data_IF_125622321993
#
_entry.id   IF_125622321993
#
_cell.length_a   1.000
_cell.length_b   1.000
_cell.length_c   1.000
_cell.angle_alpha   90.00
_cell.angle_beta   90.00
_cell.angle_gamma   90.00
#
_symmetry.space_group_name_H-M   'P 1'
#
loop_
_entity.id
_entity.type
_entity.pdbx_description
1 polymer ?
#
# COMPACT_ATOMS: atom_id res chain seq x y z
N UNK A 1 -17.11 2.08 12.83
CA UNK A 1 -16.13 1.47 12.57
C UNK A 1 -15.20 0.79 12.59
N UNK A 2 -14.60 -0.94 12.76
CA UNK A 2 -13.45 -1.09 13.65
C UNK A 2 -12.62 -1.02 12.51
N UNK A 3 -11.09 -0.19 13.62
CA UNK A 3 -9.86 0.18 13.58
C UNK A 3 -8.84 -1.02 12.56
N UNK A 4 -8.70 -1.50 11.63
CA UNK A 4 -7.54 -2.40 11.51
C UNK A 4 -6.09 -1.96 11.58
N UNK A 5 -6.11 -0.61 11.41
CA UNK A 5 -4.52 -0.01 11.57
C UNK A 5 -4.65 1.09 12.07
N UNK A 6 -4.22 1.36 12.90
CA UNK A 6 -4.01 3.03 13.84
C UNK A 6 -2.45 3.28 13.71
N UNK A 7 -1.85 4.51 13.88
CA UNK A 7 -0.66 4.75 14.10
C UNK A 7 -1.22 6.28 14.65
N UNK A 8 -0.22 6.42 16.18
CA UNK A 8 -0.02 7.65 16.78
C UNK A 8 0.68 8.43 16.91
N UNK A 9 0.91 9.41 16.06
CA UNK A 9 2.14 10.25 16.36
C UNK A 9 3.29 9.42 16.49
N UNK A 10 3.70 8.81 15.24
CA UNK A 10 4.73 8.20 14.75
C UNK A 10 5.95 9.11 14.67
N UNK A 11 7.29 8.86 14.69
CA UNK A 11 8.31 9.57 14.51
C UNK A 11 9.13 8.51 14.38
N UNK A 12 10.11 8.46 12.68
CA UNK A 12 10.72 7.41 12.14
C UNK A 12 11.93 7.85 11.47
N UNK A 13 13.34 7.41 12.24
CA UNK A 13 14.68 7.84 11.81
C UNK A 13 15.21 7.05 10.53
N UNK A 14 16.02 7.09 9.86
CA UNK A 14 17.36 6.29 9.49
C UNK A 14 18.91 6.41 9.71
N UNK A 15 19.01 6.49 10.86
CA UNK A 15 20.60 6.65 11.25
C UNK A 15 19.97 8.15 12.56
N UNK A 16 20.53 9.32 11.73
CA UNK A 16 20.36 10.83 12.29
C UNK A 16 19.06 10.85 11.43
N UNK A 17 18.70 10.95 10.71
CA UNK A 17 17.78 11.73 9.70
C UNK A 17 16.49 10.90 10.28
N UNK A 18 15.86 12.41 10.84
CA UNK A 18 14.17 12.23 10.94
C UNK A 18 13.40 12.19 9.50
N UNK A 19 12.45 11.73 9.52
CA UNK A 19 11.26 11.30 8.35
C UNK A 19 10.47 11.24 8.40
N UNK A 20 9.66 10.79 9.47
CA UNK A 20 8.56 11.20 10.20
C UNK A 20 8.37 11.95 11.53
N UNK A 21 7.88 12.45 11.26
CA UNK A 21 7.22 13.89 12.13
C UNK A 21 6.13 13.83 13.00
N UNK A 22 5.48 13.05 13.71
CA UNK A 22 4.37 12.96 14.34
C UNK A 22 3.11 12.02 13.27
N UNK A 23 3.56 11.48 12.45
CA UNK A 23 2.55 10.82 11.54
C UNK A 23 1.25 9.92 12.07
N UNK A 24 -0.08 10.54 12.07
CA UNK A 24 -0.91 9.65 12.63
C UNK A 24 -2.09 9.56 11.21
N UNK A 25 -2.37 8.19 11.71
CA UNK A 25 -3.43 7.88 10.26
C UNK A 25 -4.63 6.27 11.01
N UNK A 26 -5.08 6.23 10.41
CA UNK A 26 -6.23 5.16 10.56
C UNK A 26 -6.59 4.75 9.20
N UNK A 27 -6.70 3.18 9.02
CA UNK A 27 -7.62 2.44 8.31
C UNK A 27 -8.43 1.74 8.88
N UNK A 28 -9.69 1.49 8.48
CA UNK A 28 -11.43 1.19 9.36
C UNK A 28 -11.14 -0.19 8.34
N UNK A 29 -11.80 -1.26 8.78
CA UNK A 29 -12.34 -2.30 8.34
C UNK A 29 -12.96 -2.35 6.71
N UNK A 30 -12.13 -2.90 5.47
CA UNK A 30 -12.98 -3.11 4.47
C UNK A 30 -13.06 -1.61 3.55
N UNK A 31 -12.10 -0.79 4.36
CA UNK A 31 -12.04 0.90 3.69
C UNK A 31 -10.57 0.69 3.08
N UNK A 32 -10.48 1.66 1.71
CA UNK A 32 -9.24 1.79 0.96
C UNK A 32 -8.85 3.35 1.34
N UNK A 33 -7.96 3.47 2.12
CA UNK A 33 -7.24 4.64 2.49
C UNK A 33 -5.52 4.99 1.39
N UNK A 34 -6.02 5.61 0.72
CA UNK A 34 -5.12 6.74 -0.04
C UNK A 34 -3.90 7.39 0.55
N UNK A 35 -2.59 7.10 0.68
CA UNK A 35 -1.54 8.09 1.05
C UNK A 35 -0.65 8.48 0.43
N UNK A 36 -0.74 9.59 0.14
CA UNK A 36 -0.43 10.23 -1.05
C UNK A 36 0.52 11.42 -0.60
N UNK A 37 1.86 11.76 -1.45
CA UNK A 37 2.77 13.17 -1.37
C UNK A 37 3.73 12.35 -2.14
N UNK A 38 4.72 13.80 -2.47
CA UNK A 38 5.95 13.61 -3.28
C UNK A 38 6.98 12.62 -2.74
N UNK A 39 7.95 12.21 -4.15
CA UNK A 39 8.84 11.66 -3.51
C UNK A 39 9.75 12.19 -2.25
N UNK A 40 9.67 11.10 -1.48
CA UNK A 40 11.09 11.47 0.00
C UNK A 40 9.38 12.43 1.07
N UNK A 41 8.65 12.40 0.59
CA UNK A 41 7.42 13.06 2.00
C UNK A 41 7.54 12.37 2.32
N UNK A 42 8.12 11.00 2.30
CA UNK A 42 7.94 9.46 4.07
C UNK A 42 6.84 8.11 3.75
N UNK A 43 6.01 8.48 2.37
CA UNK A 43 5.26 7.31 2.71
C UNK A 43 5.93 6.33 2.69
N UNK A 44 6.81 5.72 2.06
CA UNK A 44 7.35 4.10 1.98
C UNK A 44 7.98 4.25 3.46
N UNK A 45 8.61 5.22 4.05
CA UNK A 45 9.00 5.31 5.80
C UNK A 45 7.82 5.01 6.49
N UNK A 46 6.97 5.19 6.28
CA UNK A 46 5.19 5.08 7.45
C UNK A 46 4.99 3.96 7.08
N UNK A 47 4.85 2.66 6.15
CA UNK A 47 4.53 1.48 5.75
C UNK A 47 5.69 0.54 6.76
N UNK A 48 7.06 1.01 6.20
CA UNK A 48 8.39 0.50 7.15
C UNK A 48 7.86 0.26 8.39
N UNK A 49 7.12 1.72 8.99
CA UNK A 49 7.38 1.82 9.66
C UNK A 49 6.14 1.03 11.25
N UNK A 50 4.92 0.69 9.92
CA UNK A 50 3.66 -0.32 10.34
C UNK A 50 4.08 -1.64 10.20
N UNK A 51 4.69 -2.01 9.19
CA UNK A 51 5.48 -3.32 9.28
C UNK A 51 6.95 -3.94 10.38
N UNK A 52 7.12 -3.00 11.18
CA UNK A 52 8.11 -3.02 11.55
C UNK A 52 9.42 -3.21 11.14
N UNK A 53 9.88 -2.99 9.83
CA UNK A 53 11.02 -2.41 9.29
C UNK A 53 11.67 -1.54 9.60
N UNK A 54 10.94 -0.19 10.26
CA UNK A 54 11.94 0.71 10.35
C UNK A 54 11.40 1.03 11.64
N UNK A 55 10.88 0.49 12.79
CA UNK A 55 10.07 0.67 13.93
C UNK A 55 10.72 2.12 14.36
N UNK A 56 9.32 3.08 14.70
CA UNK A 56 9.35 3.93 15.14
C UNK A 56 9.98 4.29 16.90
N UNK A 57 10.63 5.42 16.34
CA UNK A 57 11.61 5.80 18.07
C UNK A 57 10.89 6.15 19.05
N UNK A 58 9.29 7.28 18.23
CA UNK A 58 8.38 7.46 19.52
C UNK A 58 6.70 7.39 18.99
N UNK A 59 6.34 7.41 19.91
CA UNK A 59 4.63 7.65 19.00
C UNK A 59 3.97 5.67 19.01
N UNK A 60 2.84 5.54 18.46
CA UNK A 60 2.30 3.94 18.87
C UNK A 60 1.92 3.72 17.21
N UNK A 61 1.98 2.46 16.79
CA UNK A 61 1.58 1.23 16.29
C UNK A 61 0.44 0.18 17.07
N UNK A 62 -0.52 0.83 15.83
CA UNK A 62 -1.81 -1.29 15.83
C UNK A 62 -2.38 -1.51 15.38
N UNK A 63 -2.58 -2.72 15.54
CA UNK A 63 -2.45 -3.45 14.45
C UNK A 63 -3.75 -4.48 14.71
N UNK A 64 -5.05 -4.31 14.25
CA UNK A 64 -6.17 -5.40 15.15
C UNK A 64 -6.23 -5.17 16.44
N UNK A 65 -6.44 -3.81 16.53
CA UNK A 65 -6.63 -3.68 18.39
C UNK A 65 -5.22 -3.88 19.04
N UNK A 66 -4.29 -4.65 18.16
CA UNK A 66 -2.91 -5.00 18.83
C UNK A 66 -1.93 -3.94 18.78
N UNK A 67 -1.36 -3.15 20.54
CA UNK A 67 0.27 -2.82 20.18
C UNK A 67 1.41 -3.08 19.50
N UNK A 68 1.39 -2.97 18.40
CA UNK A 68 2.81 -3.27 17.72
C UNK A 68 3.60 -2.55 17.28
N UNK A 69 4.08 -1.54 18.04
CA UNK A 69 5.07 -0.14 17.86
C UNK A 69 6.42 -0.84 17.62
N UNK A 70 7.21 -2.08 18.21
CA UNK A 70 8.62 -2.53 17.99
C UNK A 70 8.61 -4.10 17.58
N UNK A 71 7.26 -4.83 17.43
CA UNK A 71 7.19 -6.02 16.53
C UNK A 71 8.29 -6.35 15.93
N UNK A 72 8.93 -7.08 15.48
CA UNK A 72 9.80 -7.51 14.19
C UNK A 72 8.54 -8.03 12.80
N UNK A 73 9.05 -7.71 12.05
CA UNK A 73 8.09 -7.69 10.68
C UNK A 73 7.41 -9.33 10.21
N UNK A 74 7.86 -10.23 11.00
CA UNK A 74 7.36 -11.64 10.38
C UNK A 74 6.21 -11.85 11.50
N UNK A 75 6.09 -11.58 12.74
CA UNK A 75 4.99 -10.96 13.80
C UNK A 75 3.93 -10.48 13.37
N UNK A 76 4.08 -9.04 12.66
CA UNK A 76 3.37 -8.46 12.03
C UNK A 76 2.33 -9.06 10.83
N UNK A 77 3.31 -9.74 9.85
CA UNK A 77 2.77 -10.65 8.90
C UNK A 77 1.87 -12.09 9.38
N UNK A 78 2.44 -12.34 10.60
CA UNK A 78 1.54 -13.33 11.24
C UNK A 78 -0.12 -12.83 11.92
N UNK A 79 -0.32 -11.59 12.26
CA UNK A 79 -1.47 -10.83 12.78
C UNK A 79 -1.99 -10.99 11.16
N UNK A 80 -1.47 -11.18 10.21
CA UNK A 80 -2.86 -10.95 8.50
C UNK A 80 -2.53 -9.87 8.28
N UNK A 81 -1.46 -9.34 7.74
CA UNK A 81 -0.97 -7.81 7.01
C UNK A 81 0.06 -8.26 6.00
N UNK A 82 -0.72 -7.74 4.63
CA UNK A 82 0.18 -8.45 3.46
C UNK A 82 0.90 -7.03 2.52
N UNK A 83 2.06 -7.35 2.91
CA UNK A 83 2.93 -6.29 2.36
C UNK A 83 2.87 -6.37 0.82
N UNK A 84 3.14 -5.63 -0.49
CA UNK A 84 3.76 -5.01 -1.70
C UNK A 84 4.73 -4.24 -1.63
N UNK A 85 5.68 -4.32 -1.74
CA UNK A 85 6.90 -3.11 -1.67
C UNK A 85 6.98 -2.74 -3.05
N UNK A 86 7.84 -1.60 -3.22
CA UNK A 86 8.35 -0.85 -4.33
C UNK A 86 8.97 -2.00 -5.28
N UNK A 87 8.67 -1.73 -6.53
CA UNK A 87 9.84 -2.57 -7.56
C UNK A 87 9.67 -3.88 -7.88
N UNK A 88 8.38 -4.29 -7.78
CA UNK A 88 7.77 -5.62 -8.60
C UNK A 88 8.63 -6.75 -7.70
N UNK A 89 8.99 -6.99 -6.23
CA UNK A 89 9.65 -8.16 -6.08
C UNK A 89 8.93 -9.39 -5.75
N UNK A 90 9.10 -10.07 -7.16
CA UNK A 90 8.74 -11.50 -7.09
C UNK A 90 10.05 -12.62 -7.35
N UNK A 91 10.08 -13.43 -7.47
CA UNK A 91 11.18 -14.89 -7.56
C UNK A 91 11.02 -15.01 -9.19
N UNK A 92 11.85 -14.28 -9.84
CA UNK A 92 11.97 -14.04 -11.52
C UNK A 92 12.51 -15.59 -11.81
N UNK A 93 13.05 -16.12 -11.09
CA UNK A 93 13.86 -17.81 -11.43
C UNK A 93 12.35 -18.66 -11.47
N UNK A 94 11.52 -18.44 -10.81
CA UNK A 94 10.33 -19.25 -10.35
C UNK A 94 9.18 -18.68 -11.48
N UNK A 95 8.33 -20.16 -11.87
CA UNK A 95 7.14 -19.94 -12.55
C UNK A 95 5.99 -19.21 -11.84
N UNK A 96 4.69 -18.28 -12.00
CA UNK A 96 4.01 -17.75 -11.77
C UNK A 96 3.25 -19.20 -10.28
N UNK A 97 2.93 -20.09 -11.05
CA UNK A 97 2.14 -21.22 -10.12
C UNK A 97 3.12 -21.29 -8.63
N UNK A 98 4.41 -21.76 -8.97
CA UNK A 98 5.29 -21.43 -7.93
C UNK A 98 5.63 -20.19 -7.12
N UNK A 99 5.84 -19.02 -7.56
CA UNK A 99 5.32 -17.62 -7.15
C UNK A 99 4.35 -17.86 -5.86
N UNK A 100 3.65 -18.26 -6.28
CA UNK A 100 2.28 -17.94 -6.00
C UNK A 100 2.10 -19.41 -4.54
N UNK A 101 2.94 -20.59 -4.48
CA UNK A 101 3.15 -21.37 -3.73
C UNK A 101 4.04 -21.32 -2.63
N UNK A 102 5.30 -19.97 -2.72
CA UNK A 102 5.97 -19.70 -1.83
C UNK A 102 5.51 -19.18 -0.31
N UNK A 103 4.01 -18.17 -0.33
CA UNK A 103 3.97 -18.15 0.88
C UNK A 103 2.95 -19.65 1.30
N UNK A 104 3.39 -19.97 3.01
CA UNK A 104 2.50 -21.16 3.20
C UNK A 104 0.76 -20.51 3.17
N UNK A 105 0.30 -20.93 2.35
CA UNK A 105 -1.15 -20.62 2.45
C UNK A 105 -1.84 -20.83 3.54
N UNK A 106 -2.45 -19.86 4.16
CA UNK A 106 -3.71 -19.73 5.16
C UNK A 106 -4.87 -20.37 5.18
N UNK A 107 -5.34 -20.95 6.21
CA UNK A 107 -6.43 -20.91 6.05
C UNK A 107 -7.91 -19.89 5.51
N UNK A 108 -8.29 -19.70 4.80
CA UNK A 108 -8.97 -18.77 4.20
C UNK A 108 -10.11 -18.97 3.38
N UNK A 109 -10.42 -17.47 2.64
CA UNK A 109 -11.18 -17.51 1.29
C UNK A 109 -10.19 -17.44 -0.03
N UNK A 110 -8.93 -16.91 0.00
CA UNK A 110 -8.22 -16.66 -0.61
C UNK A 110 -7.19 -17.96 -0.75
N UNK A 111 -7.84 -18.47 -2.16
CA UNK A 111 -7.00 -19.76 -2.80
C UNK A 111 -6.13 -19.28 -3.57
N UNK A 112 -5.12 -20.62 -4.50
CA UNK A 112 -4.80 -19.96 -6.44
C UNK A 112 -6.40 -19.87 -6.59
N UNK A 113 -6.77 -20.84 -6.96
CA UNK A 113 -8.06 -20.71 -7.67
C UNK A 113 -8.77 -19.15 -7.71
N UNK A 114 -8.99 -18.67 -6.45
CA UNK A 114 -9.39 -17.28 -6.54
C UNK A 114 -8.64 -16.66 -6.96
N UNK A 115 -7.28 -16.39 -6.53
CA UNK A 115 -6.41 -15.85 -6.84
C UNK A 115 -6.28 -15.52 -8.62
N UNK A 116 -6.44 -16.67 -9.25
CA UNK A 116 -6.70 -16.67 -10.56
C UNK A 116 -7.78 -15.99 -11.25
N UNK A 117 -8.71 -16.57 -10.43
CA UNK A 117 -10.51 -15.53 -10.88
C UNK A 117 -9.73 -13.78 -10.65
N UNK A 118 -9.03 -13.34 -9.99
CA UNK A 118 -9.33 -12.42 -9.97
C UNK A 118 -7.85 -11.71 -10.42
N UNK A 119 -7.19 -12.52 -10.84
CA UNK A 119 -5.80 -12.01 -11.94
C UNK A 119 -5.86 -13.63 -13.53
N UNK A 120 -6.86 -13.41 -13.99
CA UNK A 120 -6.78 -13.91 -15.78
C UNK A 120 -5.52 -14.63 -16.08
N UNK A 121 -5.03 -13.11 -16.15
CA UNK A 121 -3.37 -13.26 -17.05
C UNK A 121 -2.42 -13.80 -16.37
N UNK A 122 -2.57 -14.15 -14.99
CA UNK A 122 -1.47 -14.77 -14.56
C UNK A 122 -1.91 -16.24 -14.73
N UNK A 123 -2.95 -16.58 -14.94
CA UNK A 123 -3.69 -18.02 -15.07
C UNK A 123 -3.16 -18.30 -16.32
N UNK A 124 -3.45 -17.88 -17.27
CA UNK A 124 -2.95 -17.87 -18.52
C UNK A 124 -1.08 -18.18 -18.60
N UNK A 125 -0.15 -17.88 -17.64
CA UNK A 125 0.90 -17.96 -17.68
C UNK A 125 1.23 -18.58 -16.84
N UNK A 126 0.45 -19.10 -16.01
CA UNK A 126 0.93 -19.93 -14.66
C UNK A 126 2.28 -21.04 -14.64
N UNK A 127 2.48 -21.38 -15.89
CA UNK A 127 3.67 -22.42 -16.27
C UNK A 127 5.07 -21.03 -16.37
N UNK A 128 4.74 -19.88 -17.16
CA UNK A 128 5.91 -19.01 -17.39
C UNK A 128 6.81 -18.26 -16.49
N UNK A 129 8.25 -18.45 -16.62
CA UNK A 129 8.95 -17.61 -15.28
C UNK A 129 8.89 -16.33 -15.23
N UNK A 130 8.90 -16.30 -13.77
CA UNK A 130 8.55 -14.92 -13.62
C UNK A 130 9.63 -13.74 -14.07
N UNK A 131 10.22 -13.96 -14.58
CA UNK A 131 11.16 -12.99 -15.24
C UNK A 131 10.96 -12.37 -16.92
N UNK A 132 9.70 -13.32 -17.52
CA UNK A 132 9.52 -13.45 -18.61
C UNK A 132 8.07 -12.96 -19.00
N UNK A 133 7.13 -12.36 -17.74
CA UNK A 133 6.20 -11.54 -17.43
C UNK A 133 6.80 -10.28 -17.80
N UNK A 134 5.49 -9.63 -18.41
CA UNK A 134 5.85 -8.27 -18.62
C UNK A 134 5.57 -7.24 -16.96
N UNK A 135 6.08 -5.97 -16.86
CA UNK A 135 6.14 -5.15 -15.96
C UNK A 135 4.79 -5.03 -15.00
N UNK A 136 3.54 -5.41 -15.73
CA UNK A 136 2.10 -4.76 -15.02
C UNK A 136 1.87 -6.49 -14.63
N UNK A 137 2.40 -7.34 -15.41
CA UNK A 137 2.14 -8.88 -14.81
C UNK A 137 3.03 -9.37 -13.81
N UNK A 138 4.04 -9.18 -13.54
CA UNK A 138 4.96 -8.93 -12.12
C UNK A 138 4.10 -8.06 -11.40
N UNK A 139 3.39 -7.10 -11.29
CA UNK A 139 2.92 -6.39 -10.29
C UNK A 139 2.02 -7.06 -10.11
N UNK A 140 1.11 -7.51 -10.89
CA UNK A 140 -0.34 -8.22 -10.50
C UNK A 140 0.78 -9.43 -9.61
N UNK A 141 1.71 -10.02 -10.06
CA UNK A 141 2.09 -11.27 -9.36
C UNK A 141 2.71 -10.94 -8.05
N UNK A 142 3.18 -9.54 -7.98
CA UNK A 142 3.48 -9.59 -6.34
C UNK A 142 2.24 -8.45 -5.74
N UNK A 143 1.11 -8.35 -6.37
CA UNK A 143 0.09 -8.02 -5.33
C UNK A 143 -0.86 -9.39 -5.06
N UNK A 144 -1.02 -10.64 -5.99
CA UNK A 144 -1.56 -11.92 -5.88
C UNK A 144 -0.97 -12.85 -4.89
N UNK A 145 0.42 -12.51 -4.23
CA UNK A 145 0.92 -13.75 -3.72
C UNK A 145 0.79 -13.12 -2.03
N UNK A 146 0.48 -12.09 -1.16
CA UNK A 146 0.32 -12.15 -0.11
C UNK A 146 -1.03 -12.29 -0.04
N UNK A 147 -2.10 -12.40 -0.89
CA UNK A 147 -3.68 -12.77 -0.91
C UNK A 147 -3.87 -14.04 -0.49
N UNK A 148 -2.67 -15.22 -0.36
CA UNK A 148 -2.84 -16.37 -0.47
C UNK A 148 -2.51 -16.63 1.27
N UNK A 149 -1.47 -15.67 1.42
CA UNK A 149 -1.68 -15.89 3.49
C UNK A 149 -3.04 -15.06 3.99
N UNK A 150 -3.99 -15.06 3.24
CA UNK A 150 -5.53 -14.69 3.95
C UNK A 150 -5.41 -13.42 4.40
N UNK A 151 -4.92 -12.07 4.68
CA UNK A 151 -4.60 -11.01 5.23
C UNK A 151 -6.18 -10.36 5.09
N UNK A 152 -6.03 -9.35 6.68
CA UNK A 152 -7.30 -8.46 6.58
C UNK A 152 -7.12 -7.52 6.54
N UNK A 153 -5.97 -6.97 6.17
CA UNK A 153 -5.06 -5.90 5.41
C UNK A 153 -3.98 -5.68 4.68
N UNK A 154 -4.10 -5.04 3.40
CA UNK A 154 -3.24 -4.79 2.31
C UNK A 154 -2.12 -3.52 2.95
N UNK A 155 -1.01 -3.45 2.23
CA UNK A 155 -0.11 -2.31 2.33
C UNK A 155 0.60 -2.52 1.06
N UNK A 156 0.00 -1.65 0.29
CA UNK A 156 0.87 -1.36 -0.85
C UNK A 156 1.64 -0.23 -1.54
N UNK A 157 2.61 -0.12 -1.96
CA UNK A 157 3.92 0.64 -1.70
C UNK A 157 4.39 1.59 -2.81
N UNK A 158 3.77 2.06 -3.56
CA UNK A 158 3.73 2.69 -5.42
C UNK A 158 3.97 1.68 -6.23
N UNK A 159 2.10 0.89 -6.36
CA UNK A 159 1.92 -0.27 -7.30
C UNK A 159 1.70 -0.56 -8.66
N UNK A 160 1.86 1.45 -9.14
CA UNK A 160 0.99 1.89 -10.07
C UNK A 160 3.32 2.28 -11.07
N UNK A 161 3.81 2.17 -10.21
CA UNK A 161 4.95 3.02 -10.49
C UNK A 161 5.90 2.57 -12.10
N UNK A 162 6.39 3.43 -12.88
CA UNK A 162 6.75 2.94 -13.67
C UNK A 162 5.62 1.82 -14.78
N UNK A 163 4.70 1.15 -14.36
CA UNK A 163 3.34 0.89 -15.60
C UNK A 163 2.94 1.88 -16.82
N UNK A 164 2.59 1.10 -17.69
CA UNK A 164 1.89 2.01 -18.71
C UNK A 164 0.69 2.23 -17.77
N UNK A 165 -0.07 3.60 -18.58
CA UNK A 165 -1.24 4.24 -17.88
C UNK A 165 -2.55 3.17 -17.95
N UNK A 166 -2.51 2.32 -19.07
CA UNK A 166 -3.57 1.09 -19.40
C UNK A 166 -3.67 -0.16 -17.76
N UNK A 167 -2.01 -0.19 -17.62
CA UNK A 167 -2.08 -1.26 -16.84
C UNK A 167 -2.01 -0.32 -15.27
N UNK A 168 -1.93 0.71 -15.01
CA UNK A 168 -2.09 1.74 -13.93
C UNK A 168 -3.66 1.51 -13.52
N UNK A 169 -4.56 1.41 -14.49
CA UNK A 169 -6.04 1.37 -14.67
C UNK A 169 -6.31 -0.17 -14.01
N UNK A 170 -5.48 -1.13 -14.43
CA UNK A 170 -5.77 -2.89 -14.29
C UNK A 170 -5.52 -2.82 -12.85
N UNK A 171 -4.18 -2.19 -12.26
CA UNK A 171 -3.74 -2.46 -11.03
C UNK A 171 -5.00 -2.19 -10.08
N UNK A 172 -5.61 -0.99 -10.53
CA UNK A 172 -6.46 0.35 -9.13
C UNK A 172 -7.49 -0.63 -9.34
N UNK A 173 -8.09 -1.12 -10.51
CA UNK A 173 -9.25 -2.01 -10.80
C UNK A 173 -9.36 -3.44 -9.46
N UNK A 174 -7.76 -3.62 -9.64
CA UNK A 174 -7.47 -5.19 -8.57
C UNK A 174 -7.67 -4.39 -7.14
N UNK A 175 -7.46 -3.60 -6.70
CA UNK A 175 -7.37 -3.10 -5.77
C UNK A 175 -8.64 -2.93 -5.31
N UNK A 176 -9.41 -2.18 -5.80
CA UNK A 176 -10.92 -1.50 -5.57
C UNK A 176 -11.58 -3.19 -5.37
N UNK A 177 -11.32 -4.18 -6.18
CA UNK A 177 -12.33 -5.51 -5.98
C UNK A 177 -11.89 -5.95 -4.99
N UNK A 178 -10.03 -6.08 -4.50
CA UNK A 178 -10.23 -6.77 -3.22
C UNK A 178 -10.71 -5.59 -1.63
N UNK A 179 -11.07 -4.64 -1.98
CA UNK A 179 -11.94 -4.10 -0.98
C UNK A 179 -13.44 -4.74 -1.13
N UNK A 180 -13.97 -4.67 -2.13
CA UNK A 180 -15.18 -5.37 -2.62
C UNK A 180 -15.15 -6.71 -2.02
N UNK A 181 -14.01 -7.36 -1.60
CA UNK A 181 -13.82 -8.66 -1.34
C UNK A 181 -13.41 -8.57 0.29
N UNK A 182 -13.91 -7.43 0.49
CA UNK A 182 -13.67 -7.42 2.03
C UNK A 182 -11.75 -7.05 2.82
N UNK A 183 -11.27 -6.91 2.28
CA UNK A 183 -10.41 -6.37 2.51
C UNK A 183 -9.85 -4.99 2.59
N UNK A 184 -9.04 -4.87 3.79
CA UNK A 184 -8.59 -3.44 4.11
C UNK A 184 -7.51 -2.96 3.30
N UNK A 185 -7.11 -1.71 2.80
CA UNK A 185 -6.21 -1.24 2.05
C UNK A 185 -5.47 -0.12 2.89
N UNK A 186 -4.19 -0.38 2.68
CA UNK A 186 -3.14 1.30 2.59
C UNK A 186 -2.31 1.29 1.54
N UNK A 187 -3.25 2.15 0.48
CA UNK A 187 -2.33 2.24 -0.59
C UNK A 187 -1.30 3.84 -1.03
N UNK A 188 -0.42 3.65 -0.80
CA UNK A 188 0.75 4.35 -1.06
C UNK A 188 1.00 5.03 -2.09
N UNK A 189 0.91 5.92 -2.87
CA UNK A 189 0.99 6.67 -4.54
C UNK A 189 1.23 8.09 -4.78
N UNK A 190 1.63 8.10 -5.67
CA UNK A 190 2.19 9.33 -6.32
C UNK A 190 0.78 9.59 -7.38
N UNK A 191 0.43 8.85 -7.79
CA UNK A 191 -1.05 9.08 -8.89
C UNK A 191 -2.04 9.62 -8.32
N UNK A 192 -2.29 10.71 -7.85
CA UNK A 192 -3.59 11.55 -7.38
C UNK A 192 -4.77 11.13 -7.71
N UNK A 193 -4.79 11.63 -8.79
CA UNK A 193 -6.17 11.64 -9.11
C UNK A 193 -7.13 10.10 -9.34
N UNK A 194 -5.77 9.31 -9.92
CA UNK A 194 -6.56 7.77 -10.02
C UNK A 194 -6.56 7.06 -8.73
N UNK A 195 -5.53 7.29 -7.68
CA UNK A 195 -5.67 6.76 -6.28
C UNK A 195 -6.83 7.57 -5.36
N UNK A 196 -7.60 8.69 -5.88
CA UNK A 196 -8.77 8.90 -5.04
C UNK A 196 -10.09 8.40 -5.88
N UNK A 197 -9.70 8.26 -6.83
CA UNK A 197 -11.05 7.72 -7.60
C UNK A 197 -11.75 6.20 -7.05
N UNK A 198 -10.54 5.61 -6.03
CA UNK A 198 -10.75 4.14 -5.58
C UNK A 198 -10.99 3.91 -4.46
N UNK A 199 -10.58 5.46 -3.45
CA UNK A 199 -9.96 5.53 -2.20
C UNK A 199 -11.25 6.28 -1.81
N UNK A 200 -11.60 5.36 -0.11
CA UNK A 200 -12.72 6.18 0.58
C UNK A 200 -12.28 7.56 1.63
N UNK A 201 -10.74 7.29 1.97
CA UNK A 201 -10.41 8.33 2.52
C UNK A 201 -8.83 8.58 2.25
N UNK A 202 -8.52 10.29 2.10
CA UNK A 202 -6.59 10.06 1.84
C UNK A 202 -6.42 10.90 3.04
N UNK A 203 -5.41 10.53 3.11
CA UNK A 203 -4.03 11.33 3.63
C UNK A 203 -3.17 11.86 2.89
N UNK A 204 -2.53 13.13 3.11
CA UNK A 204 -1.45 13.96 2.60
C UNK A 204 -0.41 13.61 3.30
N UNK A 205 1.12 13.07 3.22
CA UNK A 205 1.99 13.22 3.66
C UNK A 205 2.95 14.39 2.51
N UNK A 206 3.32 15.62 3.77
CA UNK A 206 4.45 16.11 3.29
C UNK A 206 5.78 16.06 4.14
N UNK A 207 6.64 16.32 3.49
CA UNK A 207 8.17 16.58 4.64
C UNK A 207 8.30 15.92 6.04
N UNK A 208 7.74 14.47 5.41
CA UNK A 208 7.28 13.59 7.27
C UNK A 208 6.07 13.80 8.27
N UNK A 209 5.12 14.57 7.76
CA UNK A 209 4.19 15.56 8.21
C UNK A 209 2.58 15.07 7.60
N UNK A 210 1.28 15.31 8.46
CA UNK A 210 0.37 15.00 7.43
C UNK A 210 -0.24 16.40 7.71
N UNK A 211 -0.50 16.30 6.22
CA UNK A 211 -1.02 17.79 5.83
C UNK A 211 -2.22 17.83 5.75
N UNK A 212 -2.82 16.69 5.46
CA UNK A 212 -4.45 16.71 4.74
C UNK A 212 -4.76 15.35 5.40
N UNK A 213 -5.96 14.91 5.90
CA UNK A 213 -6.87 13.94 6.16
C UNK A 213 -8.49 14.39 5.99
N UNK A 214 -9.00 13.47 5.29
CA UNK A 214 -10.61 13.66 5.17
C UNK A 214 -10.93 12.29 3.96
N UNK A 215 -12.02 12.53 3.57
CA UNK A 215 -12.53 11.86 2.35
C UNK A 215 -12.06 12.58 1.26
N UNK A 216 -11.69 11.06 0.28
CA UNK A 216 -11.20 11.37 -1.03
C UNK A 216 -11.59 11.76 -2.14
N UNK A 217 -13.35 11.72 -1.92
CA UNK A 217 -13.91 12.73 -2.87
C UNK A 217 -13.75 14.06 -2.38
N UNK A 218 -13.43 14.78 -1.27
CA UNK A 218 -13.42 16.01 -0.96
C UNK A 218 -11.99 16.66 -1.39
N UNK A 219 -10.95 15.64 -1.13
CA UNK A 219 -9.62 16.19 -1.53
C UNK A 219 -9.75 16.30 -3.29
N UNK A 220 -10.58 15.64 -3.86
CA UNK A 220 -10.44 15.28 -5.17
C UNK A 220 -11.14 16.48 -6.15
N UNK A 221 -12.12 17.49 -4.87
CA UNK A 221 -12.87 18.95 -5.54
C UNK A 221 -11.44 20.06 -5.00
N UNK A 222 -10.40 19.90 -3.98
CA UNK A 222 -9.28 20.52 -4.21
C UNK A 222 -8.56 20.59 -5.14
N UNK A 223 -8.52 21.07 -5.95
CA UNK A 223 -8.23 21.32 -7.46
C UNK A 223 -6.62 21.84 -7.20
N UNK A 224 -6.56 23.08 -5.98
CA UNK A 224 -5.05 23.61 -5.97
C UNK A 224 -4.25 22.28 -5.32
N UNK A 225 -4.61 21.84 -4.16
CA UNK A 225 -3.77 20.95 -3.59
C UNK A 225 -3.97 19.51 -4.05
N UNK A 226 -4.51 19.04 -5.34
CA UNK A 226 -4.60 18.24 -6.33
C UNK A 226 -3.27 18.38 -7.36
N UNK A 227 -3.58 19.61 -7.46
CA UNK A 227 -2.36 20.17 -8.75
C UNK A 227 -0.40 20.66 -8.26
N UNK A 228 -0.88 20.83 -6.56
CA UNK A 228 0.59 20.83 -5.90
C UNK A 228 1.16 19.70 -6.03
N UNK A 229 0.46 18.45 -5.84
CA UNK A 229 0.46 17.23 -5.67
C UNK A 229 1.16 16.28 -6.79
N UNK A 230 0.27 16.23 -7.70
CA UNK A 230 0.38 16.38 -9.23
C UNK A 230 1.96 16.87 -9.69
N UNK A 231 2.76 17.65 -8.50
CA UNK A 231 3.20 18.55 -9.46
C UNK A 231 3.29 19.85 -10.51
N UNK A 232 2.55 19.73 -10.69
CA UNK A 232 1.52 21.18 -11.35
C UNK A 232 1.90 22.36 -11.00
N UNK A 233 1.64 22.56 -10.19
CA UNK A 233 2.43 23.38 -9.02
C UNK A 233 3.89 24.20 -9.43
N UNK A 234 4.09 25.74 -9.46
CA UNK A 234 5.45 26.29 -9.74
C UNK A 234 6.07 26.15 -8.11
N UNK A 235 7.32 26.15 -8.23
CA UNK A 235 8.32 25.90 -7.13
C UNK A 235 8.28 26.84 -6.20
N UNK A 236 7.61 27.31 -5.29
CA UNK A 236 8.09 27.66 -3.97
C UNK A 236 6.34 28.20 -3.72
N UNK A 237 5.78 27.64 -3.09
CA UNK A 237 5.20 28.31 -1.45
C UNK A 237 5.39 26.76 -0.56
N UNK A 238 6.58 27.19 0.58
CA UNK A 238 6.02 26.52 1.84
C UNK A 238 5.11 26.44 2.58
N UNK A 239 3.96 25.39 2.84
CA UNK A 239 3.11 25.38 3.70
C UNK A 239 3.33 26.21 4.97
N UNK A 240 2.90 26.98 4.80
CA UNK A 240 2.68 28.47 6.27
C UNK A 240 1.34 28.10 6.20
N UNK A 241 1.51 27.74 7.78
CA UNK A 241 0.35 27.61 8.67
C UNK A 241 -1.48 27.16 8.37
#
# INVERSE_FOLDING_TARGET
MTSVLRTHGIHAYYGKSHILHGVSLEVNEGEIVAMLGRNGAGKTTTIRSVIGLTPPRQGETEIFGKKTTRWPAHRIAELGVGYVPEGRKIFGGLTVLENLKVPQARPGPWNIDRVFKLFPRLEERKSQLGRQLSGGEQEMLAIARPLLLNPGLMLLDEPSQGLAPLIVKEVMLVVRRMRDEGLSVLLVEQNVPLSLSIADRAYVLDDGKIVYSGGAADLAKDTDLVNKLAGAGNHGVSFRR
#
